data_IF_662852506930
#
_entry.id   IF_662852506930
#
_cell.length_a   1.000
_cell.length_b   1.000
_cell.length_c   1.000
_cell.angle_alpha   90.00
_cell.angle_beta   90.00
_cell.angle_gamma   90.00
#
_symmetry.space_group_name_H-M   'P 1'
#
loop_
_entity.id
_entity.type
_entity.pdbx_description
1 polymer ?
#
# COMPACT_ATOMS: atom_id res chain seq x y z
N UNK A 1 27.67 -27.99 -4.12
CA UNK A 1 27.52 -27.32 -4.95
C UNK A 1 28.05 -25.93 -3.85
N UNK A 2 28.65 -25.51 -4.00
CA UNK A 2 29.39 -24.91 -2.81
C UNK A 2 29.36 -22.83 -3.75
N UNK A 3 28.05 -22.51 -2.86
CA UNK A 3 28.26 -20.92 -3.90
C UNK A 3 29.36 -20.02 -3.12
N UNK A 4 30.59 -20.16 -4.23
CA UNK A 4 31.55 -18.92 -3.81
C UNK A 4 31.14 -17.92 -3.90
N UNK A 5 30.71 -17.30 -2.78
CA UNK A 5 30.83 -15.51 -2.64
C UNK A 5 31.82 -15.18 -3.60
N UNK A 6 31.58 -14.60 -4.36
CA UNK A 6 33.20 -13.61 -5.27
C UNK A 6 32.79 -12.51 -4.57
N UNK A 7 33.56 -11.98 -3.43
CA UNK A 7 34.01 -10.69 -2.71
C UNK A 7 35.24 -10.53 -3.77
N UNK A 8 34.81 -9.95 -5.29
CA UNK A 8 35.96 -9.59 -5.87
C UNK A 8 35.94 -7.64 -5.92
N UNK A 9 37.03 -7.10 -4.72
CA UNK A 9 36.66 -5.73 -4.50
C UNK A 9 36.30 -4.61 -5.93
N UNK A 10 36.77 -5.60 -7.05
CA UNK A 10 36.73 -4.46 -8.31
C UNK A 10 34.69 -4.56 -8.79
N UNK A 11 34.44 -5.18 -8.32
CA UNK A 11 33.04 -5.81 -8.73
C UNK A 11 31.93 -4.85 -7.87
N UNK A 12 32.64 -4.69 -6.53
CA UNK A 12 32.40 -4.21 -5.51
C UNK A 12 32.61 -2.97 -5.81
N UNK A 13 33.74 -2.38 -5.85
CA UNK A 13 34.18 -0.82 -6.75
C UNK A 13 33.46 -0.30 -8.22
N UNK A 14 32.73 -1.01 -8.65
CA UNK A 14 32.16 -0.98 -10.43
C UNK A 14 30.51 -1.12 -9.28
N UNK A 15 30.39 -1.34 -8.53
CA UNK A 15 28.76 -1.61 -8.11
C UNK A 15 28.44 -0.42 -7.34
N UNK A 16 29.58 0.08 -6.43
CA UNK A 16 29.36 1.00 -5.75
C UNK A 16 29.27 2.54 -6.63
N UNK A 17 30.71 2.58 -7.62
CA UNK A 17 30.60 3.70 -8.68
C UNK A 17 29.30 3.62 -9.61
N UNK A 18 28.78 2.87 -9.84
CA UNK A 18 27.63 2.76 -10.78
C UNK A 18 26.07 3.40 -10.09
N UNK A 19 26.31 3.02 -8.50
CA UNK A 19 25.40 3.42 -7.86
C UNK A 19 25.47 4.91 -7.17
N UNK A 20 26.68 5.67 -7.17
CA UNK A 20 26.71 6.85 -7.37
C UNK A 20 27.47 7.76 -8.15
N UNK A 21 27.50 7.19 -9.42
CA UNK A 21 27.10 8.03 -10.72
C UNK A 21 25.37 8.04 -10.90
N UNK A 22 24.94 6.64 -10.86
CA UNK A 22 23.18 6.79 -11.02
C UNK A 22 22.16 7.94 -9.72
N UNK A 23 22.83 7.88 -8.65
CA UNK A 23 22.52 8.76 -7.32
C UNK A 23 22.97 10.21 -7.88
N UNK A 24 24.26 10.58 -8.81
CA UNK A 24 24.46 11.90 -8.82
C UNK A 24 23.55 12.20 -9.83
N UNK A 25 23.23 11.43 -10.75
CA UNK A 25 22.48 11.88 -12.52
C UNK A 25 21.04 12.03 -11.48
N UNK A 26 20.66 11.42 -10.13
CA UNK A 26 19.00 11.20 -9.94
C UNK A 26 19.25 12.48 -9.34
N UNK A 27 20.03 13.18 -8.49
CA UNK A 27 20.26 14.29 -7.65
C UNK A 27 20.41 15.87 -8.77
N UNK A 28 21.21 15.46 -9.45
CA UNK A 28 21.43 16.64 -10.98
C UNK A 28 19.83 16.87 -11.48
N UNK A 29 19.56 15.89 -12.07
CA UNK A 29 18.09 16.12 -12.80
C UNK A 29 16.09 16.02 -12.31
N UNK A 30 16.77 15.20 -11.23
CA UNK A 30 15.61 15.00 -10.24
C UNK A 30 15.31 15.78 -9.18
N UNK A 31 16.22 16.60 -8.52
CA UNK A 31 16.93 17.71 -7.59
C UNK A 31 16.40 16.97 -6.35
N UNK A 32 16.62 17.26 -4.90
CA UNK A 32 16.72 16.52 -3.83
C UNK A 32 15.88 16.05 -3.73
N UNK A 33 14.26 16.32 -3.79
CA UNK A 33 13.50 15.68 -3.25
C UNK A 33 13.43 14.46 -3.42
N UNK A 34 13.46 14.16 -5.01
CA UNK A 34 13.28 12.80 -5.85
C UNK A 34 14.59 11.85 -5.78
N UNK A 35 15.53 12.53 -5.24
CA UNK A 35 16.69 11.12 -4.99
C UNK A 35 16.72 11.15 -3.46
N UNK A 36 15.76 12.00 -2.55
CA UNK A 36 15.54 11.79 -1.16
C UNK A 36 13.99 10.25 -1.26
N UNK A 37 13.68 10.59 -1.93
CA UNK A 37 12.34 9.72 -2.42
C UNK A 37 13.02 8.41 -2.82
N UNK A 38 13.68 7.82 -4.10
CA UNK A 38 14.49 7.11 -4.08
C UNK A 38 15.36 6.00 -3.42
N UNK A 39 15.92 7.20 -2.44
CA UNK A 39 16.66 6.32 -1.24
C UNK A 39 15.86 5.81 -0.18
N UNK A 40 14.85 7.03 0.10
CA UNK A 40 13.77 5.94 1.02
C UNK A 40 13.23 4.45 0.69
N UNK A 41 12.55 4.47 -1.06
CA UNK A 41 12.25 4.12 -1.79
C UNK A 41 12.90 2.69 -1.62
N UNK A 42 13.96 2.93 -1.93
CA UNK A 42 15.37 2.11 -1.99
C UNK A 42 15.27 1.09 -0.76
N UNK A 43 15.53 1.62 0.24
CA UNK A 43 16.03 1.13 1.80
C UNK A 43 14.94 0.38 1.77
N UNK A 44 13.70 1.08 1.81
CA UNK A 44 12.39 0.38 2.08
C UNK A 44 12.34 -0.96 1.12
N UNK A 45 12.27 -0.99 0.03
CA UNK A 45 12.52 -2.31 -0.64
C UNK A 45 13.57 -3.37 -0.46
N UNK A 46 14.66 -2.56 -0.24
CA UNK A 46 15.85 -3.91 0.44
C UNK A 46 15.34 -4.04 1.84
N UNK A 47 14.72 -3.41 2.84
CA UNK A 47 13.80 -4.24 4.03
C UNK A 47 12.82 -5.09 3.66
N UNK A 48 12.23 -4.83 2.82
CA UNK A 48 11.18 -5.95 2.86
C UNK A 48 11.76 -7.01 1.82
N UNK A 49 12.94 -7.25 1.07
CA UNK A 49 13.62 -8.01 0.59
C UNK A 49 14.09 -8.59 1.11
N UNK A 50 14.52 -8.68 2.80
CA UNK A 50 14.70 -9.29 3.88
C UNK A 50 14.33 -9.70 4.36
N UNK A 51 12.94 -9.16 4.56
CA UNK A 51 11.46 -9.84 5.75
C UNK A 51 9.87 -9.41 4.72
N UNK A 52 9.66 -9.79 3.87
CA UNK A 52 8.44 -9.95 3.74
C UNK A 52 7.61 -9.40 4.59
N UNK A 53 7.05 -9.88 5.86
CA UNK A 53 6.49 -9.68 6.75
C UNK A 53 5.83 -8.10 6.83
N UNK A 54 7.28 -7.04 6.99
CA UNK A 54 7.52 -5.83 7.17
C UNK A 54 6.82 -5.10 6.24
N UNK A 55 6.62 -5.72 5.02
CA UNK A 55 6.27 -5.55 3.57
C UNK A 55 4.20 -5.43 4.10
N UNK A 56 4.19 -6.21 4.15
CA UNK A 56 2.43 -6.49 4.81
C UNK A 56 2.24 -5.40 6.21
N UNK A 57 3.49 -5.56 6.90
CA UNK A 57 2.78 -4.49 7.70
C UNK A 57 2.76 -3.08 7.12
N UNK A 58 3.31 -2.54 6.57
CA UNK A 58 3.84 -1.78 5.68
C UNK A 58 1.88 -1.17 5.11
N UNK A 59 1.77 -2.15 4.37
CA UNK A 59 0.68 -2.50 3.31
C UNK A 59 -0.71 -2.02 4.26
N UNK A 60 -0.63 -3.28 5.47
CA UNK A 60 -1.92 -2.93 6.56
C UNK A 60 -2.06 -1.61 6.98
N UNK A 61 -0.65 -0.88 7.76
CA UNK A 61 -0.32 0.71 7.92
C UNK A 61 -1.33 1.87 7.20
N UNK A 62 -0.61 1.14 6.07
CA UNK A 62 -1.64 2.19 4.64
C UNK A 62 -2.77 2.02 4.73
N UNK A 63 -3.33 1.19 4.69
CA UNK A 63 -4.58 0.50 4.15
C UNK A 63 -5.58 1.45 5.44
N UNK A 64 -5.19 1.02 7.13
CA UNK A 64 -6.03 1.31 8.01
C UNK A 64 -5.37 2.83 8.44
N UNK A 65 -4.51 3.63 8.69
CA UNK A 65 -4.09 4.82 8.78
C UNK A 65 -4.16 5.73 7.67
N UNK A 66 -3.74 5.16 6.50
CA UNK A 66 -3.37 6.39 5.54
C UNK A 66 -3.97 6.18 4.56
N UNK A 67 -5.14 5.68 4.09
CA UNK A 67 -5.76 5.09 2.98
C UNK A 67 -5.65 5.92 1.37
N UNK A 68 -6.05 7.17 2.17
CA UNK A 68 -6.03 8.39 1.10
C UNK A 68 -4.81 9.27 0.90
N UNK A 69 -3.65 8.35 1.50
CA UNK A 69 -1.99 9.94 1.23
C UNK A 69 -1.54 9.14 -0.48
N UNK A 70 -0.90 9.86 -0.81
CA UNK A 70 -0.77 10.09 -2.37
C UNK A 70 0.87 10.67 -2.29
N UNK A 71 1.61 10.23 -3.35
CA UNK A 71 3.03 10.88 -3.50
C UNK A 71 2.74 12.69 -3.89
N UNK A 72 3.00 13.51 -3.05
CA UNK A 72 3.14 15.01 -2.78
C UNK A 72 3.65 15.89 -4.24
N UNK A 73 4.09 15.16 -5.59
CA UNK A 73 4.96 15.26 -6.94
C UNK A 73 4.28 14.03 -7.78
N UNK A 74 3.91 15.16 -9.34
CA UNK A 74 3.58 14.63 -10.28
C UNK A 74 5.27 13.57 -11.06
N UNK A 75 5.15 12.45 -10.97
CA UNK A 75 6.32 12.01 -12.29
C UNK A 75 5.50 11.35 -13.01
N UNK A 76 4.93 12.12 -14.12
CA UNK A 76 3.53 11.64 -15.24
C UNK A 76 2.38 10.82 -14.53
N UNK A 77 2.80 10.36 -13.19
CA UNK A 77 1.05 10.25 -12.41
C UNK A 77 1.47 10.38 -11.18
N UNK A 78 0.49 10.47 -10.09
CA UNK A 78 0.44 10.68 -8.99
C UNK A 78 -0.10 9.24 -8.29
N UNK A 79 1.06 8.29 -8.03
CA UNK A 79 0.56 6.75 -7.48
C UNK A 79 -0.03 7.23 -5.62
N UNK A 80 -0.72 6.28 -5.04
CA UNK A 80 -0.85 6.53 -3.69
C UNK A 80 0.02 5.52 -3.08
N UNK A 81 0.00 5.89 -1.93
CA UNK A 81 1.16 5.16 -1.20
C UNK A 81 0.49 3.62 -0.37
N UNK A 82 -0.57 3.14 -1.29
CA UNK A 82 -1.34 1.61 -1.37
C UNK A 82 -1.14 1.28 -1.84
N UNK A 83 -1.07 2.00 -3.93
CA UNK A 83 -0.62 0.99 -4.97
C UNK A 83 1.72 1.44 -4.65
N UNK A 84 1.79 1.72 -3.91
CA UNK A 84 3.26 1.90 -3.84
C UNK A 84 3.73 0.76 -2.73
N UNK A 85 3.26 0.60 -1.81
CA UNK A 85 3.17 -0.30 -1.08
C UNK A 85 3.01 -1.86 -1.85
N UNK A 86 1.48 -2.03 -2.13
CA UNK A 86 1.73 -3.04 -2.77
C UNK A 86 2.12 -3.35 -3.62
N UNK A 87 3.03 -2.80 -4.97
CA UNK A 87 3.60 -2.91 -5.96
C UNK A 87 5.07 -3.45 -5.25
N UNK A 88 5.48 -2.27 -4.05
CA UNK A 88 6.73 -3.06 -3.38
C UNK A 88 6.56 -4.63 -2.98
N UNK A 89 5.75 -5.12 -2.09
CA UNK A 89 4.94 -6.41 -1.44
C UNK A 89 5.47 -7.14 -2.98
N UNK A 90 4.40 -7.03 -3.93
CA UNK A 90 4.02 -7.95 -4.94
C UNK A 90 5.21 -8.36 -5.94
N UNK A 91 5.95 -7.10 -6.05
CA UNK A 91 7.64 -6.82 -6.69
C UNK A 91 8.81 -7.41 -6.15
N UNK A 92 8.84 -7.41 -4.45
CA UNK A 92 9.48 -8.47 -4.26
C UNK A 92 9.12 -9.83 -4.13
N UNK A 93 8.30 -10.74 -3.93
CA UNK A 93 7.65 -11.80 -3.92
C UNK A 93 7.74 -12.27 -5.49
N UNK A 94 7.56 -11.38 -6.90
CA UNK A 94 7.88 -11.64 -7.95
C UNK A 94 9.18 -11.93 -7.89
N UNK A 95 10.24 -10.98 -7.14
CA UNK A 95 11.93 -11.26 -7.35
C UNK A 95 12.09 -12.78 -6.64
N UNK A 96 11.28 -12.77 -5.45
CA UNK A 96 11.73 -14.19 -4.98
C UNK A 96 11.76 -15.31 -5.47
N UNK A 97 10.21 -15.53 -6.28
CA UNK A 97 9.94 -16.67 -7.37
C UNK A 97 10.92 -16.62 -8.81
N UNK A 98 11.70 -15.54 -8.96
CA UNK A 98 12.04 -15.28 -10.54
C UNK A 98 13.15 -15.69 -10.11
N UNK A 99 13.95 -15.38 -8.79
CA UNK A 99 15.66 -15.92 -8.34
C UNK A 99 15.60 -17.41 -7.88
N UNK A 100 14.14 -17.99 -7.78
CA UNK A 100 14.27 -19.46 -7.07
C UNK A 100 14.77 -19.19 -5.77
N UNK A 101 14.48 -18.47 -5.05
CA UNK A 101 14.60 -18.26 -3.83
C UNK A 101 13.33 -18.45 -3.24
N UNK A 102 12.59 -19.15 -3.87
CA UNK A 102 11.03 -19.71 -3.32
C UNK A 102 10.81 -21.24 -4.16
N UNK A 103 10.90 -21.94 -4.07
CA UNK A 103 10.97 -23.20 -4.97
C UNK A 103 9.58 -24.02 -5.06
N UNK A 104 8.24 -23.45 -3.74
CA UNK A 104 7.38 -23.75 -4.17
C UNK A 104 6.46 -22.50 -4.17
N UNK A 105 5.12 -22.60 -4.56
CA UNK A 105 4.30 -21.63 -4.40
C UNK A 105 3.10 -22.11 -3.90
N UNK A 106 2.49 -21.73 -2.88
CA UNK A 106 1.34 -22.54 -2.31
C UNK A 106 0.16 -21.71 -2.50
N UNK A 107 -1.11 -22.81 -3.64
CA UNK A 107 -2.21 -22.33 -4.13
C UNK A 107 -2.93 -22.47 -3.50
N UNK A 108 -4.26 -21.79 -3.22
CA UNK A 108 -5.56 -21.87 -2.31
C UNK A 108 -6.63 -22.33 -3.78
N UNK A 109 -7.50 -23.26 -3.20
CA UNK A 109 -8.71 -23.19 -3.85
C UNK A 109 -9.32 -21.95 -4.97
N UNK A 110 -8.85 -20.77 -3.73
CA UNK A 110 -9.68 -19.80 -4.19
C UNK A 110 -8.74 -18.84 -5.76
N UNK A 111 -7.64 -19.58 -5.32
CA UNK A 111 -6.53 -18.64 -6.45
C UNK A 111 -6.99 -18.94 -7.70
N UNK A 112 -7.66 -20.13 -7.89
CA UNK A 112 -8.10 -20.31 -9.26
C UNK A 112 -9.48 -19.37 -10.06
N UNK A 113 -10.34 -18.95 -9.10
CA UNK A 113 -11.40 -17.93 -9.43
C UNK A 113 -11.07 -16.69 -9.16
N UNK A 114 -9.58 -16.44 -8.42
CA UNK A 114 -9.03 -14.98 -8.43
C UNK A 114 -8.78 -15.09 -10.14
N UNK A 115 -7.87 -16.25 -10.98
CA UNK A 115 -7.11 -15.98 -11.34
C UNK A 115 -8.02 -15.68 -12.60
N UNK A 116 -8.86 -16.87 -13.04
CA UNK A 116 -10.32 -16.49 -13.87
C UNK A 116 -10.66 -15.01 -13.96
N UNK A 117 -11.20 -14.43 -13.03
CA UNK A 117 -11.43 -13.03 -13.11
C UNK A 117 -10.85 -12.11 -13.22
N UNK A 118 -9.45 -12.26 -13.03
CA UNK A 118 -8.23 -11.27 -13.11
C UNK A 118 -8.00 -11.43 -14.77
N UNK A 119 -8.69 -12.94 -15.35
CA UNK A 119 -8.06 -13.23 -17.21
C UNK A 119 -9.57 -12.43 -17.56
N UNK A 120 -10.56 -12.58 -17.34
CA UNK A 120 -11.73 -11.92 -17.50
C UNK A 120 -12.32 -10.64 -17.61
N UNK A 121 -10.94 -9.79 -16.18
CA UNK A 121 -11.34 -8.56 -15.93
C UNK A 121 -9.83 -8.28 -17.20
N UNK A 122 -9.04 -8.57 -17.84
CA UNK A 122 -8.40 -8.44 -18.88
C UNK A 122 -9.35 -8.43 -20.35
N UNK A 123 -9.36 -9.33 -20.58
CA UNK A 123 -10.48 -9.44 -21.81
C UNK A 123 -11.48 -8.10 -21.85
N UNK A 124 -12.49 -7.83 -20.74
CA UNK A 124 -13.42 -7.18 -20.58
C UNK A 124 -12.78 -5.85 -20.83
N UNK A 125 -11.83 -5.47 -20.22
CA UNK A 125 -10.60 -4.14 -20.37
C UNK A 125 -10.68 -3.70 -22.03
N UNK A 126 -9.82 -5.06 -22.38
CA UNK A 126 -9.48 -4.53 -23.66
C UNK A 126 -10.46 -4.47 -24.90
N UNK A 127 -11.81 -5.12 -24.77
CA UNK A 127 -12.62 -5.32 -25.43
C UNK A 127 -13.40 -3.92 -25.47
N UNK A 128 -13.68 -3.47 -24.32
CA UNK A 128 -13.91 -2.56 -23.65
C UNK A 128 -13.13 -1.02 -24.24
N UNK A 129 -12.03 -1.24 -24.67
CA UNK A 129 -11.40 0.18 -25.19
C UNK A 129 -12.25 0.35 -26.29
N UNK A 130 -12.50 -0.29 -27.03
CA UNK A 130 -13.67 0.28 -28.04
C UNK A 130 -14.42 1.67 -28.02
N UNK A 131 -14.98 1.49 -26.39
CA UNK A 131 -15.82 2.01 -26.26
C UNK A 131 -15.76 3.67 -25.34
N UNK A 132 -14.58 3.73 -25.45
CA UNK A 132 -14.14 4.98 -24.74
C UNK A 132 -12.84 5.30 -24.89
N UNK A 133 -12.24 6.55 -24.66
CA UNK A 133 -11.08 6.71 -24.77
C UNK A 133 -10.22 6.18 -23.65
N UNK A 134 -8.98 5.68 -23.98
CA UNK A 134 -7.59 5.31 -22.97
C UNK A 134 -7.24 6.67 -22.57
N UNK A 135 -7.12 7.33 -21.47
CA UNK A 135 -6.93 8.24 -20.66
C UNK A 135 -5.91 6.98 -19.63
N UNK A 136 -4.38 8.15 -19.21
CA UNK A 136 -3.30 7.12 -18.20
C UNK A 136 -4.17 6.64 -17.14
N UNK A 137 -5.41 7.42 -16.63
CA UNK A 137 -5.84 7.92 -15.27
C UNK A 137 -6.50 6.00 -15.37
N UNK A 138 -7.18 5.92 -16.36
CA UNK A 138 -7.96 4.55 -16.60
C UNK A 138 -7.35 3.73 -16.57
N UNK A 139 -6.15 3.54 -17.05
CA UNK A 139 -5.15 2.72 -17.24
C UNK A 139 -4.57 2.15 -16.01
N UNK A 140 -4.36 3.20 -15.60
CA UNK A 140 -3.53 3.31 -13.83
C UNK A 140 -4.69 2.44 -13.10
N UNK A 141 -5.67 3.16 -12.85
CA UNK A 141 -7.02 2.48 -11.82
C UNK A 141 -7.28 1.32 -12.13
N UNK A 142 -7.14 0.77 -13.45
CA UNK A 142 -6.86 -0.55 -13.70
C UNK A 142 -6.07 -1.33 -13.58
N UNK A 143 -5.02 -1.24 -13.52
CA UNK A 143 -4.03 -1.81 -12.89
C UNK A 143 -3.93 -1.98 -10.84
N UNK A 144 -4.14 -0.67 -10.59
CA UNK A 144 -4.59 -0.50 -9.30
C UNK A 144 -5.20 -1.74 -8.73
N UNK A 145 -6.40 -2.14 -9.48
CA UNK A 145 -7.28 -3.31 -9.37
C UNK A 145 -7.06 -4.22 -9.59
N UNK A 146 -6.05 -4.47 -10.57
CA UNK A 146 -5.84 -5.81 -11.01
C UNK A 146 -4.48 -6.02 -10.04
N UNK A 147 -3.51 -5.62 -9.76
CA UNK A 147 -2.72 -5.50 -8.06
C UNK A 147 -3.47 -5.47 -6.72
N UNK A 148 -4.43 -5.20 -6.67
CA UNK A 148 -4.92 -5.37 -5.41
C UNK A 148 -5.69 -6.67 -5.57
N UNK A 149 -6.57 -7.11 -6.46
CA UNK A 149 -6.87 -8.88 -6.61
C UNK A 149 -5.73 -9.28 -6.34
N UNK A 150 -4.35 -9.16 -7.48
CA UNK A 150 -3.99 -10.32 -7.23
C UNK A 150 -2.77 -10.43 -5.83
N UNK A 151 -2.83 -9.50 -5.01
CA UNK A 151 -2.14 -9.30 -3.49
C UNK A 151 -2.76 -10.14 -3.34
N UNK A 152 -4.04 -11.04 -3.25
CA UNK A 152 -4.66 -11.74 -2.65
C UNK A 152 -4.20 -13.25 -2.83
N UNK A 153 -3.15 -13.31 -3.74
CA UNK A 153 -2.63 -14.76 -4.28
C UNK A 153 -1.68 -14.64 -3.35
N UNK A 154 0.08 -13.47 -2.87
CA UNK A 154 0.91 -13.07 -2.54
C UNK A 154 0.11 -13.04 -0.96
N UNK A 155 -0.53 -13.11 -0.72
CA UNK A 155 -1.33 -13.12 0.59
C UNK A 155 -1.73 -14.68 0.94
N UNK A 156 -2.01 -15.48 0.35
CA UNK A 156 -2.31 -16.90 -0.24
C UNK A 156 -0.90 -17.63 0.25
N UNK A 157 0.17 -17.19 -0.43
CA UNK A 157 1.54 -17.88 -0.62
C UNK A 157 2.15 -17.63 0.84
N UNK A 158 1.91 -16.29 1.41
CA UNK A 158 2.32 -15.79 2.57
C UNK A 158 2.17 -16.85 3.87
N UNK A 159 1.22 -16.73 3.90
CA UNK A 159 0.17 -17.30 5.10
C UNK A 159 0.56 -18.93 4.85
N UNK A 160 1.20 -19.59 4.98
CA UNK A 160 1.40 -20.96 5.15
C UNK A 160 1.60 -21.54 6.26
N UNK A 161 2.11 -20.81 7.56
CA UNK A 161 1.43 -21.27 8.60
C UNK A 161 0.80 -20.71 9.84
N UNK A 162 0.36 -21.23 10.56
CA UNK A 162 -0.82 -20.36 11.47
C UNK A 162 0.08 -19.34 12.46
N UNK A 163 0.98 -19.30 12.58
CA UNK A 163 2.00 -18.28 13.33
C UNK A 163 1.72 -17.05 12.56
N UNK A 164 1.99 -17.04 11.15
CA UNK A 164 2.19 -16.34 10.51
C UNK A 164 1.11 -15.17 10.21
N UNK A 165 -0.13 -16.20 10.04
CA UNK A 165 -1.39 -16.13 9.96
C UNK A 165 -1.79 -14.91 11.16
N UNK A 166 -1.71 -15.54 12.05
CA UNK A 166 -1.92 -15.02 13.55
C UNK A 166 -1.47 -13.70 13.82
N UNK A 167 0.53 -13.56 13.19
CA UNK A 167 1.08 -12.32 13.00
C UNK A 167 0.56 -11.20 12.20
N UNK A 168 -0.21 -11.88 11.19
CA UNK A 168 -0.48 -10.55 10.66
C UNK A 168 -2.44 -10.27 10.44
N UNK A 169 -3.09 -11.30 11.37
CA UNK A 169 -4.45 -10.68 12.09
C UNK A 169 -4.36 -10.14 13.03
N UNK A 170 -2.78 -10.54 13.93
CA UNK A 170 -2.92 -9.44 15.27
C UNK A 170 -2.55 -7.81 14.58
N UNK A 171 -1.15 -7.75 13.48
CA UNK A 171 -0.90 -6.36 13.07
C UNK A 171 -2.27 -5.75 12.34
N UNK A 172 -3.10 -6.54 11.72
CA UNK A 172 -4.57 -5.79 11.27
C UNK A 172 -5.57 -5.37 12.36
N UNK A 173 -5.65 -6.09 13.84
CA UNK A 173 -6.46 -5.53 14.65
C UNK A 173 -5.50 -4.61 15.69
N UNK A 174 -4.35 -4.75 15.71
CA UNK A 174 -3.80 -3.42 15.99
C UNK A 174 -3.66 -2.17 15.46
N UNK A 175 -3.54 -2.33 13.90
CA UNK A 175 -3.56 -1.05 12.97
C UNK A 175 -5.19 -0.64 13.07
N UNK A 176 -6.12 -1.66 13.22
CA UNK A 176 -7.24 -1.19 13.23
C UNK A 176 -7.66 -0.11 14.58
N UNK A 177 -7.23 -1.04 16.07
CA UNK A 177 -7.27 -0.32 16.88
C UNK A 177 -6.64 0.71 16.93
N UNK A 178 -5.70 1.19 16.51
CA UNK A 178 -4.87 2.93 16.23
C UNK A 178 -5.97 3.58 15.67
N UNK A 179 -6.49 2.98 14.16
CA UNK A 179 -7.30 3.98 13.40
C UNK A 179 -8.30 4.30 14.24
N UNK A 180 -9.52 2.87 15.06
CA UNK A 180 -10.21 3.58 16.01
C UNK A 180 -9.80 4.87 16.96
N UNK A 181 -8.71 4.76 17.40
CA UNK A 181 -8.11 5.54 18.60
C UNK A 181 -8.19 6.97 17.49
N UNK A 182 -7.17 6.90 16.77
CA UNK A 182 -7.60 8.18 15.79
C UNK A 182 -8.70 8.92 15.74
N UNK A 183 -9.61 8.08 15.52
CA UNK A 183 -11.35 8.83 15.17
C UNK A 183 -11.78 8.81 16.26
N UNK A 184 -11.53 8.37 17.68
CA UNK A 184 -12.28 8.67 19.18
C UNK A 184 -11.54 10.20 19.19
N UNK A 185 -10.18 10.20 18.91
CA UNK A 185 -9.04 11.33 19.42
C UNK A 185 -9.58 12.62 18.56
N UNK A 186 -10.36 12.13 17.07
CA UNK A 186 -10.37 13.43 16.05
C UNK A 186 -12.10 14.04 16.67
N UNK A 187 -12.88 12.76 17.16
CA UNK A 187 -13.94 13.32 17.50
C UNK A 187 -13.97 13.97 18.59
N UNK A 188 -13.56 13.60 19.67
CA UNK A 188 -13.23 14.37 21.38
C UNK A 188 -12.82 16.16 20.49
N UNK A 189 -11.79 16.27 19.97
CA UNK A 189 -11.50 16.98 19.22
C UNK A 189 -12.05 18.63 18.89
N UNK A 190 -11.95 19.82 19.29
CA UNK A 190 -12.71 20.87 18.19
C UNK A 190 -12.66 20.64 16.91
N UNK A 191 -14.24 21.05 16.22
CA UNK A 191 -13.50 20.85 14.70
C UNK A 191 -12.61 21.49 13.62
N UNK A 192 -12.25 22.91 13.95
CA UNK A 192 -11.27 23.74 13.85
C UNK A 192 -9.84 23.09 13.90
N UNK A 193 -9.94 22.33 15.25
CA UNK A 193 -8.44 21.34 15.38
C UNK A 193 -8.33 20.38 15.05
N UNK A 194 -9.37 19.67 14.64
CA UNK A 194 -9.37 18.50 14.03
C UNK A 194 -8.62 18.30 12.86
N UNK A 195 -9.68 19.56 11.74
CA UNK A 195 -9.58 19.95 10.45
C UNK A 195 -8.45 19.85 10.26
N UNK A 196 -7.74 21.10 11.45
CA UNK A 196 -5.86 21.41 10.59
C UNK A 196 -4.91 21.04 11.46
N UNK A 197 -5.42 19.72 11.79
CA UNK A 197 -4.65 18.41 12.40
C UNK A 197 -4.33 17.60 10.64
N UNK A 198 -5.67 17.68 10.27
CA UNK A 198 -5.93 16.68 9.14
C UNK A 198 -5.29 17.43 8.34
N UNK A 199 -5.33 18.63 7.76
CA UNK A 199 -4.74 19.33 6.87
C UNK A 199 -3.10 19.31 6.84
N UNK A 200 -2.53 18.85 8.33
CA UNK A 200 -1.13 18.77 7.70
C UNK A 200 -0.66 17.48 6.68
N UNK A 201 -1.49 16.64 6.63
CA UNK A 201 -1.79 15.26 6.11
C UNK A 201 -1.38 15.84 4.55
N UNK A 202 -2.39 17.37 3.79
CA UNK A 202 -2.00 17.81 2.45
C UNK A 202 -1.10 17.57 1.93
N UNK A 203 0.23 18.02 2.92
CA UNK A 203 1.63 17.42 2.85
C UNK A 203 2.01 16.19 1.91
N UNK A 204 1.37 15.49 2.02
CA UNK A 204 1.33 14.07 1.52
C UNK A 204 0.22 13.22 1.03
N UNK A 205 -0.21 14.19 0.34
CA UNK A 205 -1.03 14.54 -0.96
C UNK A 205 -2.27 13.79 -0.56
N UNK A 206 -2.38 14.02 0.68
CA UNK A 206 -4.22 14.07 1.26
C UNK A 206 -4.92 14.99 0.94
N UNK A 207 -6.32 14.48 0.78
CA UNK A 207 -7.25 15.90 0.91
C UNK A 207 -7.47 17.02 1.41
N UNK A 208 -6.95 17.83 1.34
CA UNK A 208 -7.32 19.24 2.01
C UNK A 208 -8.48 19.99 1.49
N UNK A 209 -8.08 20.80 2.70
CA UNK A 209 -9.42 21.92 2.78
C UNK A 209 -10.57 21.57 4.11
N UNK A 210 -11.60 21.69 4.16
CA UNK A 210 -12.78 20.97 4.84
C UNK A 210 -12.98 19.92 4.70
N UNK A 211 -12.36 18.96 5.50
CA UNK A 211 -12.52 17.36 5.31
C UNK A 211 -13.54 16.84 6.36
N UNK A 212 -14.00 17.72 7.45
CA UNK A 212 -14.99 17.15 8.13
C UNK A 212 -16.00 17.23 7.63
N UNK A 213 -17.39 15.84 8.26
CA UNK A 213 -18.21 15.56 7.22
C UNK A 213 -19.65 15.49 8.64
N UNK A 214 -19.83 15.73 7.95
CA UNK A 214 -21.70 16.24 8.68
C UNK A 214 -23.07 15.29 8.22
N UNK A 215 -23.91 14.69 8.93
CA UNK A 215 -24.99 14.28 8.15
C UNK A 215 -25.47 15.19 7.42
N UNK A 216 -26.11 15.01 5.67
CA UNK A 216 -26.46 15.75 4.70
C UNK A 216 -25.17 17.02 4.54
N UNK A 217 -24.42 16.73 4.93
CA UNK A 217 -23.62 17.82 5.09
C UNK A 217 -24.11 19.17 5.49
N UNK A 218 -25.17 19.24 6.52
CA UNK A 218 -25.34 19.99 7.63
C UNK A 218 -24.87 20.36 8.83
N UNK A 219 -24.12 21.35 9.04
CA UNK A 219 -23.14 21.57 10.14
C UNK A 219 -24.26 21.50 11.47
N UNK A 220 -25.51 21.47 11.31
CA UNK A 220 -26.31 21.51 12.74
C UNK A 220 -27.03 20.31 12.70
N UNK A 221 -26.21 19.09 12.04
CA UNK A 221 -26.52 17.57 12.11
C UNK A 221 -25.28 17.25 12.76
N UNK A 222 -25.17 16.15 13.11
CA UNK A 222 -24.04 15.36 13.96
C UNK A 222 -23.19 15.30 12.85
N UNK A 223 -21.77 14.94 13.37
CA UNK A 223 -20.59 15.28 12.76
C UNK A 223 -21.13 13.24 12.46
N UNK A 224 -19.77 13.11 11.36
CA UNK A 224 -19.88 11.76 10.92
C UNK A 224 -18.47 11.39 11.32
N UNK A 225 -18.39 10.40 12.38
CA UNK A 225 -16.81 10.41 12.68
C UNK A 225 -16.15 9.76 11.28
N UNK A 226 -14.99 10.44 11.20
CA UNK A 226 -13.74 9.86 10.68
C UNK A 226 -12.61 9.74 11.14
N UNK A 227 -11.62 9.16 10.88
CA UNK A 227 -10.40 8.88 10.94
C UNK A 227 -9.12 9.96 10.14
N UNK A 228 -8.46 9.38 9.95
CA UNK A 228 -7.37 9.22 8.62
C UNK A 228 -8.47 9.23 7.53
N UNK A 229 -9.62 8.64 7.75
CA UNK A 229 -10.39 8.03 6.44
C UNK A 229 -11.01 9.09 6.05
N UNK A 230 -10.82 9.76 4.67
CA UNK A 230 -11.87 11.27 4.73
C UNK A 230 -13.10 11.05 4.28
N UNK A 231 -13.42 9.41 3.97
CA UNK A 231 -14.89 8.85 3.72
C UNK A 231 -15.19 8.29 4.82
N UNK A 232 -16.42 8.55 5.50
CA UNK A 232 -16.80 7.92 7.15
C UNK A 232 -17.32 6.42 6.38
N UNK A 233 -17.99 6.21 5.56
CA UNK A 233 -18.71 4.76 4.68
C UNK A 233 -17.16 3.94 5.22
N UNK A 234 -15.99 4.43 4.21
CA UNK A 234 -14.64 3.67 4.08
C UNK A 234 -14.12 3.64 5.37
N UNK A 235 -13.95 4.27 6.52
CA UNK A 235 -13.63 4.67 7.73
C UNK A 235 -14.71 3.05 8.46
N UNK A 236 -15.93 3.59 8.39
CA UNK A 236 -17.03 2.85 9.02
C UNK A 236 -17.04 0.85 8.55
N UNK A 237 -16.90 0.79 6.97
CA UNK A 237 -16.60 -0.16 6.54
C UNK A 237 -14.77 -1.46 6.83
N UNK A 238 -13.97 -0.22 7.75
CA UNK A 238 -12.84 -0.54 7.85
C UNK A 238 -12.83 -1.17 9.59
N UNK A 239 -13.84 -0.40 10.41
CA UNK A 239 -14.56 -0.69 11.80
C UNK A 239 -15.09 -1.71 12.16
N UNK A 240 -15.96 -2.22 10.84
CA UNK A 240 -16.81 -3.11 10.82
C UNK A 240 -16.12 -4.56 10.62
N UNK A 241 -15.00 -4.60 9.76
CA UNK A 241 -14.36 -5.54 9.38
C UNK A 241 -13.39 -6.19 10.50
N UNK A 242 -12.93 -5.08 10.99
CA UNK A 242 -11.97 -5.49 11.87
C UNK A 242 -12.71 -5.95 13.42
N UNK A 243 -13.88 -5.29 13.48
CA UNK A 243 -14.69 -5.86 14.64
C UNK A 243 -15.34 -7.05 14.52
N UNK A 244 -15.35 -7.93 12.99
CA UNK A 244 -15.99 -9.11 12.65
C UNK A 244 -14.67 -9.98 12.98
N UNK A 245 -13.32 -9.72 12.50
CA UNK A 245 -11.96 -10.24 12.62
C UNK A 245 -12.11 -10.58 13.85
N UNK A 246 -12.25 -9.26 15.18
CA UNK A 246 -12.02 -9.15 16.51
C UNK A 246 -12.86 -10.55 17.35
N UNK A 247 -14.31 -10.41 17.00
CA UNK A 247 -15.03 -11.11 17.77
C UNK A 247 -15.18 -12.71 18.15
N UNK A 248 -14.01 -13.60 17.13
CA UNK A 248 -14.00 -14.94 17.27
C UNK A 248 -12.62 -14.68 17.70
N UNK A 249 -12.18 -13.94 17.96
CA UNK A 249 -10.76 -14.11 18.76
C UNK A 249 -10.70 -13.76 20.35
N UNK A 250 -12.09 -13.36 20.60
CA UNK A 250 -12.69 -13.07 22.50
C UNK A 250 -13.47 -13.93 22.75
N UNK A 251 -13.77 -15.24 21.89
CA UNK A 251 -14.65 -16.67 22.50
C UNK A 251 -13.97 -17.51 22.37
#
# INVERSE_FOLDING_TARGET
MTLTSTNSPLALGLLLGLTAVAGGLILAFGGPIVAVGLLVAGIAALVVLRDIEVGFWGVIGVICLLPFATLPFKIVITPSFLDLALAAVVGVWVLRVVTGRQDTIITAPVTVPILLFLIVAVFAFIFGMGNGPLTSNLLRKFAELLLSIGFVIVIVDYCRTWAQLERLVKAFLLAGAAASAVGIGLWLLPDETANNALNVLARIGYPGGWVIRYIEENPDLAERAIGTAVDPNVFGGLLVLIGTLAAPQLL
#
